data_IF_050668171451
#
_entry.id   IF_050668171451
#
_cell.length_a   1.000
_cell.length_b   1.000
_cell.length_c   1.000
_cell.angle_alpha   90.00
_cell.angle_beta   90.00
_cell.angle_gamma   90.00
#
_symmetry.space_group_name_H-M   'P 1'
#
loop_
_entity.id
_entity.type
_entity.pdbx_description
1 polymer ?
#
# COMPACT_ATOMS: atom_id res chain seq x y z
N UNK A 1 12.19 -3.71 -7.20
CA UNK A 1 11.81 -5.18 -6.41
C UNK A 1 12.86 -5.68 -6.21
N UNK A 2 14.19 -5.81 -7.38
CA UNK A 2 15.15 -6.73 -6.90
C UNK A 2 14.58 -8.08 -7.48
N UNK A 3 13.37 -8.13 -8.64
CA UNK A 3 12.69 -9.58 -9.39
C UNK A 3 11.98 -8.34 -10.53
N UNK A 4 11.74 -9.70 -11.18
CA UNK A 4 10.85 -9.51 -12.13
C UNK A 4 9.37 -10.09 -11.12
N UNK A 5 8.67 -8.97 -11.59
CA UNK A 5 7.20 -9.11 -10.61
C UNK A 5 6.03 -7.93 -11.42
N UNK A 6 5.04 -9.79 -11.52
CA UNK A 6 3.57 -9.90 -12.70
C UNK A 6 2.66 -9.38 -11.80
N UNK A 7 2.04 -8.03 -12.18
CA UNK A 7 1.00 -7.43 -11.98
C UNK A 7 0.13 -7.18 -13.23
N UNK A 8 -1.28 -7.61 -13.21
CA UNK A 8 -2.42 -7.60 -13.77
C UNK A 8 -1.64 -7.87 -15.31
N UNK A 9 -0.82 -8.85 -15.64
CA UNK A 9 -0.50 -9.43 -16.72
C UNK A 9 0.90 -9.04 -17.36
N UNK A 10 0.97 -7.71 -16.73
CA UNK A 10 2.69 -6.73 -17.09
C UNK A 10 3.57 -6.73 -15.98
N UNK A 11 4.61 -7.03 -16.58
CA UNK A 11 6.21 -7.34 -15.70
C UNK A 11 6.74 -5.86 -15.29
N UNK A 12 6.93 -5.40 -14.01
CA UNK A 12 7.95 -5.06 -13.19
C UNK A 12 8.46 -5.20 -12.62
N UNK A 13 10.00 -4.13 -12.44
CA UNK A 13 11.21 -4.34 -11.70
C UNK A 13 11.54 -3.07 -10.36
N UNK A 14 10.53 -2.17 -10.84
CA UNK A 14 10.40 -0.83 -9.81
C UNK A 14 9.13 -0.92 -9.61
N UNK A 15 8.83 -0.02 -8.63
CA UNK A 15 7.64 0.91 -7.77
C UNK A 15 7.99 2.10 -7.44
N UNK A 16 7.02 2.71 -7.40
CA UNK A 16 7.04 4.15 -6.15
C UNK A 16 6.02 3.89 -5.33
N UNK A 17 6.72 4.80 -4.23
CA UNK A 17 5.76 4.43 -2.63
C UNK A 17 5.44 5.92 -2.62
N UNK A 18 3.82 6.04 -1.99
CA UNK A 18 3.64 7.04 -1.78
C UNK A 18 3.42 6.96 -0.33
N UNK A 19 3.48 8.33 -0.03
CA UNK A 19 2.93 8.76 1.93
C UNK A 19 1.60 8.45 1.90
N UNK A 20 0.66 8.25 1.13
CA UNK A 20 -0.72 8.06 1.64
C UNK A 20 -1.14 6.69 1.52
N UNK A 21 0.38 5.60 1.72
CA UNK A 21 -0.25 4.18 1.81
C UNK A 21 -0.68 3.54 0.14
N UNK A 22 0.42 4.27 -0.30
CA UNK A 22 -0.01 3.80 -1.93
C UNK A 22 1.53 3.06 -2.65
N UNK A 23 1.37 2.23 -3.52
CA UNK A 23 1.91 1.71 -4.19
C UNK A 23 2.16 1.56 -5.51
N UNK A 24 2.85 2.16 -6.44
CA UNK A 24 2.27 2.85 -7.63
C UNK A 24 3.36 1.51 -9.01
N UNK A 25 3.04 0.94 -9.85
CA UNK A 25 4.13 0.39 -10.41
C UNK A 25 3.97 1.65 -12.16
N UNK A 26 3.37 2.62 -12.14
CA UNK A 26 3.71 3.69 -13.08
C UNK A 26 4.51 4.58 -12.18
N UNK A 27 5.60 4.94 -12.83
CA UNK A 27 6.95 5.38 -12.42
C UNK A 27 7.32 6.80 -12.50
N UNK A 28 6.16 7.09 -13.49
CA UNK A 28 5.72 8.88 -13.97
C UNK A 28 5.02 9.27 -12.15
N UNK A 29 4.86 8.59 -11.16
CA UNK A 29 4.61 9.37 -10.53
C UNK A 29 5.62 9.63 -8.78
N UNK A 30 6.90 9.17 -9.16
CA UNK A 30 7.81 9.80 -9.43
C UNK A 30 8.22 11.17 -8.68
N UNK A 31 8.75 11.46 -7.50
CA UNK A 31 8.71 12.79 -7.14
C UNK A 31 7.27 13.59 -7.48
N UNK A 32 6.06 12.94 -7.92
CA UNK A 32 4.90 13.77 -7.64
C UNK A 32 4.07 14.11 -6.44
N UNK A 33 3.61 14.71 -6.78
CA UNK A 33 2.28 14.68 -5.41
C UNK A 33 1.22 13.62 -5.02
N UNK A 34 1.30 13.26 -3.75
CA UNK A 34 0.70 11.88 -3.64
C UNK A 34 -0.84 12.13 -3.02
N UNK A 35 -1.71 12.13 -3.87
CA UNK A 35 -3.14 12.48 -3.93
C UNK A 35 -3.56 11.77 -2.55
N UNK A 36 -4.50 12.56 -1.91
CA UNK A 36 -5.43 12.46 -0.58
C UNK A 36 -6.95 12.29 -0.25
N UNK A 37 -7.40 12.98 -1.27
CA UNK A 37 -8.80 13.43 -1.38
C UNK A 37 -9.79 12.07 -1.80
N UNK A 38 -9.99 11.12 -1.13
CA UNK A 38 -10.63 10.00 -1.16
C UNK A 38 -11.99 10.17 -1.65
N UNK A 39 -12.94 11.49 -1.11
CA UNK A 39 -14.04 11.70 -1.98
C UNK A 39 -14.00 11.96 -3.65
N UNK A 40 -12.85 12.48 -4.08
CA UNK A 40 -12.73 12.73 -5.82
C UNK A 40 -12.45 11.18 -6.21
N UNK A 41 -11.66 10.25 -5.20
CA UNK A 41 -11.04 8.68 -5.95
C UNK A 41 -12.44 8.08 -6.25
N UNK A 42 -13.34 7.73 -5.60
CA UNK A 42 -14.27 7.18 -5.14
C UNK A 42 -13.97 6.09 -4.93
N UNK A 43 -15.09 4.70 -4.52
CA UNK A 43 -14.55 3.41 -4.78
C UNK A 43 -13.92 2.79 -5.69
N UNK A 44 -13.05 1.85 -5.77
CA UNK A 44 -12.50 0.96 -7.14
C UNK A 44 -13.08 0.00 -7.72
N UNK A 45 -13.67 -0.14 -8.36
CA UNK A 45 -12.17 0.12 -10.04
C UNK A 45 -12.90 1.58 -10.22
N UNK A 46 -11.94 2.64 -10.30
CA UNK A 46 -12.38 3.75 -10.85
C UNK A 46 -11.04 4.83 -12.01
N UNK A 47 -11.45 5.44 -12.88
CA UNK A 47 -10.72 6.11 -13.65
C UNK A 47 -10.52 7.47 -13.41
N UNK A 48 -11.28 7.82 -12.06
CA UNK A 48 -11.84 9.30 -11.84
C UNK A 48 -9.93 9.90 -11.72
N UNK A 49 -9.07 9.31 -11.37
CA UNK A 49 -7.48 9.94 -11.04
C UNK A 49 -6.56 9.00 -11.35
N UNK A 50 -5.62 8.76 -12.15
CA UNK A 50 -4.54 8.04 -12.65
C UNK A 50 -3.54 7.75 -11.70
N UNK A 51 -3.91 8.36 -10.45
CA UNK A 51 -2.75 8.39 -9.67
C UNK A 51 -3.11 6.97 -8.46
N UNK A 52 -4.16 6.16 -8.86
CA UNK A 52 -4.90 4.94 -8.29
C UNK A 52 -4.44 3.95 -9.60
N UNK A 53 -4.18 3.99 -10.35
CA UNK A 53 -3.92 3.16 -11.39
C UNK A 53 -2.69 2.43 -11.41
N UNK A 54 -2.69 1.21 -12.07
CA UNK A 54 -1.56 0.62 -11.82
C UNK A 54 -0.80 0.30 -10.43
N UNK A 55 -1.91 0.35 -9.04
CA UNK A 55 -1.22 0.20 -7.76
C UNK A 55 -2.00 -0.79 -7.07
N UNK A 56 -1.18 -0.79 -5.58
CA UNK A 56 -1.30 -1.61 -4.36
C UNK A 56 -1.29 -0.22 -3.50
N UNK A 57 -2.84 -0.80 -2.86
CA UNK A 57 -3.56 0.67 -1.44
C UNK A 57 -3.04 -0.16 -0.52
N UNK A 58 -2.66 -0.28 0.71
CA UNK A 58 -2.48 -1.73 1.68
C UNK A 58 -3.77 -0.88 2.57
N UNK A 59 -3.53 0.59 2.82
CA UNK A 59 -4.45 1.68 3.25
C UNK A 59 -4.48 2.63 3.32
N UNK A 60 -4.31 3.25 1.78
CA UNK A 60 -4.53 4.12 1.03
C UNK A 60 -5.71 4.89 1.79
N UNK A 61 -4.89 6.07 2.26
CA UNK A 61 -5.72 7.33 3.11
C UNK A 61 -4.99 8.55 3.43
N UNK A 62 -5.74 9.74 4.20
CA UNK A 62 -4.54 10.97 4.13
C UNK A 62 -3.44 10.69 5.38
N UNK A 63 -2.25 10.47 5.06
CA UNK A 63 -1.16 9.98 6.08
C UNK A 63 -0.04 11.07 5.64
N UNK A 64 0.80 11.55 7.12
CA UNK A 64 1.74 12.40 7.57
C UNK A 64 2.87 11.72 8.14
N UNK A 65 3.94 11.14 6.79
CA UNK A 65 5.12 10.35 7.21
C UNK A 65 6.50 11.44 8.04
N UNK A 66 5.94 12.65 8.06
CA UNK A 66 6.93 13.27 8.87
C UNK A 66 6.26 13.11 10.61
N UNK A 67 5.40 12.77 10.73
CA UNK A 67 4.96 12.55 11.82
C UNK A 67 5.42 11.31 12.35
N UNK A 68 5.81 10.41 13.57
CA UNK A 68 6.34 9.20 13.77
C UNK A 68 5.88 9.20 15.39
N UNK A 69 5.91 8.08 15.84
CA UNK A 69 5.40 7.70 16.93
C UNK A 69 7.20 7.21 17.88
N UNK A 70 7.80 7.09 16.91
CA UNK A 70 9.36 6.62 17.39
C UNK A 70 10.17 7.23 16.36
N UNK A 71 11.75 7.69 16.70
CA UNK A 71 12.69 8.12 15.80
C UNK A 71 12.60 7.19 14.66
N UNK A 72 12.09 5.78 14.70
CA UNK A 72 12.44 4.86 13.77
C UNK A 72 11.20 4.94 12.94
N UNK A 73 10.47 5.45 13.48
CA UNK A 73 9.11 5.69 12.64
C UNK A 73 9.24 5.99 11.15
N UNK A 74 9.13 5.03 9.83
CA UNK A 74 9.74 5.28 8.47
C UNK A 74 8.72 4.36 7.59
N UNK A 75 9.00 4.96 6.13
CA UNK A 75 8.49 3.90 5.03
C UNK A 75 9.62 3.22 4.54
N UNK A 76 9.74 2.08 4.43
CA UNK A 76 11.38 1.32 4.27
C UNK A 76 10.54 -0.02 2.87
N UNK A 77 12.23 -0.24 2.50
CA UNK A 77 11.98 -1.40 1.80
C UNK A 77 13.07 -2.36 1.75
N UNK A 78 12.53 -3.49 1.32
CA UNK A 78 13.95 -4.66 1.63
C UNK A 78 13.79 -5.49 0.64
N UNK A 79 14.42 -5.95 -0.44
CA UNK A 79 14.63 -7.66 -0.84
C UNK A 79 15.25 -8.79 -0.57
N UNK A 80 14.17 -9.61 0.07
CA UNK A 80 14.79 -10.54 1.04
C UNK A 80 15.05 -12.06 0.43
N UNK A 81 15.89 -13.04 1.04
CA UNK A 81 15.36 -14.33 0.29
C UNK A 81 16.54 -14.48 -0.64
N UNK A 82 16.51 -15.80 -1.41
CA UNK A 82 17.21 -16.14 -2.55
C UNK A 82 16.11 -16.62 -3.86
N UNK A 83 16.36 -16.30 -4.83
CA UNK A 83 16.08 -16.87 -6.12
C UNK A 83 16.32 -18.40 -6.09
N UNK A 84 14.83 -18.82 -6.42
CA UNK A 84 13.38 -18.13 -6.86
C UNK A 84 12.80 -17.91 -6.15
N UNK A 85 13.43 -17.83 -4.46
CA UNK A 85 11.92 -17.53 -3.63
C UNK A 85 12.57 -16.26 -2.77
N UNK A 86 12.60 -15.20 -3.62
CA UNK A 86 12.80 -13.60 -3.31
C UNK A 86 11.56 -12.95 -2.45
N UNK A 87 11.67 -12.12 -1.89
CA UNK A 87 10.41 -11.63 -1.55
C UNK A 87 10.82 -9.95 -1.34
N UNK A 88 9.96 -8.76 -1.95
CA UNK A 88 10.29 -7.74 -1.89
C UNK A 88 8.74 -7.20 -0.40
N UNK A 89 9.22 -6.70 1.17
CA UNK A 89 8.70 -6.14 1.92
C UNK A 89 8.82 -5.02 1.70
N UNK A 90 7.39 -4.29 2.21
CA UNK A 90 7.92 -2.76 1.86
C UNK A 90 6.77 -2.26 3.28
N UNK A 91 7.61 -1.58 4.06
CA UNK A 91 6.50 -1.57 5.59
C UNK A 91 6.55 0.29 5.52
N UNK A 92 5.34 0.33 6.00
CA UNK A 92 4.95 1.98 6.92
C UNK A 92 4.72 1.92 7.94
N UNK A 93 5.92 1.81 8.97
CA UNK A 93 6.16 1.63 10.35
C UNK A 93 5.73 3.25 10.69
N UNK A 94 4.96 2.84 11.72
CA UNK A 94 4.02 4.32 12.89
C UNK A 94 4.09 5.82 12.35
N UNK A 95 3.33 5.09 10.70
CA UNK A 95 3.42 6.31 10.17
C UNK A 95 1.99 7.28 10.88
N UNK A 96 1.83 8.78 11.05
CA UNK A 96 0.21 9.39 11.58
C UNK A 96 -0.37 9.63 10.02
N UNK A 97 -1.99 9.63 10.85
CA UNK A 97 -2.55 10.64 9.99
C UNK A 97 -2.56 11.83 9.75
N UNK A 98 -2.69 12.65 8.68
CA UNK A 98 -2.96 13.89 8.60
C UNK A 98 -3.84 14.67 9.70
N UNK A 99 -3.68 15.66 10.30
CA UNK A 99 -4.63 16.16 11.40
C UNK A 99 -4.82 15.45 12.54
N UNK A 100 -4.49 14.22 12.73
CA UNK A 100 -4.44 13.69 14.06
C UNK A 100 -2.99 13.55 14.47
N UNK A 101 -2.13 13.28 13.93
CA UNK A 101 -0.75 13.79 14.37
C UNK A 101 -0.51 11.92 14.89
N UNK A 102 0.83 11.87 15.97
CA UNK A 102 0.99 10.53 16.12
C UNK A 102 0.06 9.98 17.39
N UNK A 103 -1.40 10.22 17.73
CA UNK A 103 -1.93 9.60 18.65
C UNK A 103 -2.96 8.53 17.70
N UNK A 104 -2.98 8.54 15.68
CA UNK A 104 -3.41 7.79 15.13
C UNK A 104 -2.39 7.67 14.02
N UNK A 105 -1.44 6.87 14.69
CA UNK A 105 -0.24 5.91 14.00
C UNK A 105 -0.57 5.06 13.38
N UNK A 106 -0.53 4.17 11.70
CA UNK A 106 -0.87 3.25 11.51
C UNK A 106 0.80 2.87 10.98
N UNK A 107 0.75 0.89 10.64
CA UNK A 107 1.98 0.22 10.98
C UNK A 107 1.27 -0.83 9.84
N UNK A 108 2.02 -0.94 8.87
CA UNK A 108 1.49 -2.20 8.24
C UNK A 108 2.61 -2.35 7.06
N UNK A 109 2.89 -3.83 6.16
CA UNK A 109 3.73 -4.25 5.80
C UNK A 109 2.63 -4.72 4.05
N UNK A 110 3.69 -4.66 2.97
CA UNK A 110 3.37 -5.12 1.72
C UNK A 110 4.61 -6.50 1.47
N UNK A 111 4.15 -7.66 0.93
CA UNK A 111 5.07 -8.44 0.67
C UNK A 111 4.88 -8.60 -0.57
N UNK A 112 5.52 -8.72 -1.65
CA UNK A 112 5.72 -9.18 -3.24
C UNK A 112 6.44 -10.31 -3.15
N UNK A 113 6.12 -11.36 -3.67
CA UNK A 113 6.59 -12.66 -3.86
C UNK A 113 7.09 -13.09 -5.23
N UNK A 114 8.54 -13.10 -5.50
CA UNK A 114 8.85 -13.88 -6.32
C UNK A 114 8.35 -15.27 -7.06
N UNK A 115 8.30 -15.21 -8.43
CA UNK A 115 7.44 -16.76 -8.94
C UNK A 115 6.09 -16.54 -8.94
N UNK A 116 5.47 -16.54 -7.66
CA UNK A 116 4.24 -16.43 -8.04
C UNK A 116 3.39 -15.50 -7.93
N UNK A 117 4.22 -14.38 -7.88
CA UNK A 117 3.45 -12.97 -8.48
C UNK A 117 2.36 -12.39 -6.93
N UNK A 118 2.01 -13.35 -6.21
CA UNK A 118 1.15 -13.05 -5.37
C UNK A 118 1.64 -11.54 -3.81
N UNK A 119 0.46 -11.33 -3.60
CA UNK A 119 0.81 -9.91 -3.06
C UNK A 119 0.18 -10.38 -1.51
N UNK A 120 0.80 -10.16 -0.16
CA UNK A 120 0.24 -10.16 1.41
C UNK A 120 0.28 -8.51 1.36
N UNK A 121 -0.77 -8.18 1.88
CA UNK A 121 -0.76 -6.85 2.69
C UNK A 121 -1.16 -7.76 4.64
N UNK A 122 -0.16 -6.95 5.74
CA UNK A 122 -0.21 -7.44 6.52
C UNK A 122 -0.38 -6.08 7.75
N UNK A 123 -1.76 -5.93 8.26
CA UNK A 123 -1.92 -4.74 8.63
C UNK A 123 -1.82 -5.11 10.81
N UNK A 124 -0.85 -4.63 10.86
CA UNK A 124 -0.49 -4.23 12.40
C UNK A 124 -1.56 -3.44 12.70
N UNK A 125 -1.65 -2.12 12.78
CA UNK A 125 -2.63 -1.17 12.99
C UNK A 125 -3.03 -0.44 12.22
N UNK A 126 -4.27 0.04 11.78
CA UNK A 126 -5.07 0.69 10.98
C UNK A 126 -5.76 1.75 11.64
N UNK A 127 -5.88 2.93 11.57
CA UNK A 127 -6.66 3.90 12.26
C UNK A 127 -7.34 4.54 11.28
N UNK A 128 -8.30 5.43 12.24
CA UNK A 128 -9.29 6.68 11.62
C UNK A 128 -8.92 7.98 12.26
N UNK A 129 -9.00 8.99 11.44
CA UNK A 129 -8.67 10.24 11.70
C UNK A 129 -10.04 11.15 12.37
N UNK A 130 -10.86 10.96 13.27
CA UNK A 130 -12.10 11.36 13.47
C UNK A 130 -13.08 12.09 12.24
N UNK A 131 -12.97 13.46 12.06
CA UNK A 131 -13.79 14.02 10.76
C UNK A 131 -13.28 14.29 9.62
N UNK A 132 -11.82 13.93 9.88
CA UNK A 132 -10.69 14.27 8.25
C UNK A 132 -10.67 13.66 7.42
N UNK A 133 -11.09 13.86 6.13
CA UNK A 133 -11.36 13.27 5.15
C UNK A 133 -12.71 12.49 5.15
N UNK A 134 -13.23 12.44 5.93
CA UNK A 134 -14.61 11.71 6.10
C UNK A 134 -14.00 10.05 6.48
N UNK A 135 -12.90 10.35 7.25
CA UNK A 135 -11.99 9.02 7.81
C UNK A 135 -11.80 7.71 6.46
N UNK A 136 -12.08 7.86 5.38
CA UNK A 136 -12.33 7.06 4.18
C UNK A 136 -10.85 6.57 4.04
N UNK A 137 -10.98 5.65 3.69
CA UNK A 137 -9.36 4.41 3.36
C UNK A 137 -9.97 3.30 2.38
N UNK A 138 -8.85 3.04 1.49
CA UNK A 138 -9.02 2.17 0.16
C UNK A 138 -8.06 0.82 1.00
N UNK A 139 -8.29 -0.36 0.59
CA UNK A 139 -7.74 -1.76 0.67
C UNK A 139 -8.04 -2.64 -0.23
N UNK A 140 -6.78 -2.87 -1.38
CA UNK A 140 -6.84 -3.47 -2.64
C UNK A 140 -5.44 -2.78 -3.56
N UNK A 141 -6.39 -3.55 -4.82
CA UNK A 141 -5.31 -3.34 -5.52
C UNK A 141 -6.29 -3.12 -7.25
N UNK A 142 -5.49 -2.52 -7.92
CA UNK A 142 -6.09 -1.46 -9.24
C UNK A 142 -5.36 -1.90 -10.52
N UNK A 143 -5.70 -2.29 -11.48
CA UNK A 143 -4.70 -2.08 -12.66
C UNK A 143 -4.96 -1.16 -13.40
N UNK A 144 -3.91 -0.73 -14.24
CA UNK A 144 -3.24 0.60 -15.17
C UNK A 144 -4.30 0.90 -16.06
N UNK A 145 -5.36 0.29 -16.76
CA UNK A 145 -6.44 1.29 -17.03
C UNK A 145 -7.74 1.35 -15.85
N UNK A 146 -7.85 1.56 -14.34
CA UNK A 146 -8.48 1.67 -13.33
C UNK A 146 -9.79 1.15 -13.65
N UNK A 147 -10.34 -0.26 -14.77
CA UNK A 147 -11.25 -0.88 -14.95
C UNK A 147 -11.13 -2.04 -14.15
N UNK A 148 -10.15 -2.38 -13.98
CA UNK A 148 -10.18 -3.56 -12.85
C UNK A 148 -9.77 -3.50 -11.63
N UNK A 149 -10.39 -3.86 -10.32
CA UNK A 149 -10.10 -4.11 -9.04
C UNK A 149 -10.11 -5.07 -8.39
N UNK A 150 -9.33 -5.70 -7.35
CA UNK A 150 -9.86 -6.42 -6.40
C UNK A 150 -9.89 -6.01 -5.34
N UNK A 151 -10.61 -5.86 -4.01
CA UNK A 151 -10.70 -4.92 -3.11
C UNK A 151 -10.99 -5.82 -2.02
N UNK A 152 -10.42 -5.65 -0.88
CA UNK A 152 -10.87 -6.58 0.35
C UNK A 152 -12.21 -6.09 0.87
N UNK A 153 -13.35 -6.87 1.38
CA UNK A 153 -14.74 -6.78 1.33
C UNK A 153 -15.07 -5.44 2.56
N UNK A 154 -15.38 -4.96 2.24
CA UNK A 154 -15.57 -3.67 3.26
C UNK A 154 -14.72 -2.40 3.25
N UNK A 155 -13.90 -2.42 2.40
CA UNK A 155 -12.53 -1.64 2.39
C UNK A 155 -12.41 -0.74 1.53
N UNK A 156 -13.45 -0.56 0.69
CA UNK A 156 -13.35 0.38 -0.73
C UNK A 156 -14.06 1.69 -0.37
N UNK A 157 -12.80 2.58 0.10
CA UNK A 157 -13.63 3.98 0.05
C UNK A 157 -14.64 4.20 1.11
N UNK A 158 -14.27 3.43 2.58
CA UNK A 158 -15.17 3.35 3.33
C UNK A 158 -14.34 3.79 4.49
N UNK A 159 -14.96 4.06 5.78
CA UNK A 159 -14.61 4.20 7.24
C UNK A 159 -14.45 2.77 7.66
N UNK A 160 -12.85 2.29 8.11
CA UNK A 160 -12.84 1.06 8.60
C UNK A 160 -11.31 0.89 9.44
N UNK A 161 -11.17 0.04 10.48
CA UNK A 161 -10.26 0.21 11.23
C UNK A 161 -9.16 -1.71 11.21
N UNK A 162 -8.22 -1.81 11.88
CA UNK A 162 -7.60 -2.76 11.52
C UNK A 162 -6.69 -3.06 12.58
N UNK A 163 -6.77 -4.34 13.45
CA UNK A 163 -5.26 -4.50 14.27
C UNK A 163 -5.18 -6.25 14.07
N UNK A 164 -3.99 -6.53 13.90
CA UNK A 164 -3.26 -8.08 13.43
C UNK A 164 -4.11 -8.78 12.58
N UNK A 165 -4.26 -8.04 11.54
CA UNK A 165 -5.08 -8.46 10.14
C UNK A 165 -4.29 -8.63 9.07
N UNK A 166 -4.99 -9.75 7.82
CA UNK A 166 -3.96 -10.03 6.86
C UNK A 166 -4.65 -10.68 5.91
N UNK A 167 -4.40 -9.77 4.92
CA UNK A 167 -5.12 -10.41 3.20
C UNK A 167 -3.92 -10.94 2.19
N UNK A 168 -4.21 -11.81 1.70
CA UNK A 168 -3.76 -12.35 0.28
C UNK A 168 -4.33 -12.27 -1.00
N UNK A 169 -3.72 -11.74 -1.78
CA UNK A 169 -3.98 -11.78 -3.56
C UNK A 169 -3.18 -12.25 -4.25
N UNK A 170 -3.92 -13.64 -4.52
CA UNK A 170 -3.35 -15.07 -4.99
C UNK A 170 -3.26 -14.36 -6.60
N UNK A 171 -2.15 -14.73 -7.13
CA UNK A 171 -2.30 -14.18 -8.70
C UNK A 171 -2.82 -15.39 -9.33
N UNK A 172 -3.97 -15.50 -10.67
CA UNK A 172 -4.61 -16.29 -10.87
C UNK A 172 -4.37 -16.50 -12.35
N UNK A 173 -2.97 -15.50 -13.07
CA UNK A 173 -3.01 -15.03 -14.38
C UNK A 173 -3.53 -13.77 -15.04
N UNK A 174 -2.72 -13.14 -15.89
CA UNK A 174 -3.74 -12.11 -16.54
C UNK A 174 -3.97 -11.21 -15.70
N UNK A 175 -5.28 -10.46 -15.66
CA UNK A 175 -6.24 -9.73 -14.83
C UNK A 175 -6.64 -10.29 -13.55
N UNK A 176 -6.85 -11.56 -13.48
CA UNK A 176 -7.61 -12.34 -12.03
C UNK A 176 -6.57 -12.60 -10.76
N UNK A 177 -7.27 -12.39 -9.75
CA UNK A 177 -6.73 -12.59 -8.31
C UNK A 177 -7.92 -13.31 -7.25
N UNK A 178 -7.46 -14.09 -6.95
CA UNK A 178 -8.46 -14.46 -5.78
C UNK A 178 -8.11 -14.44 -4.24
N UNK A 179 -8.91 -13.32 -3.71
CA UNK A 179 -8.59 -12.63 -2.26
C UNK A 179 -8.71 -13.59 -1.00
N UNK A 180 -8.11 -13.97 -0.29
CA UNK A 180 -8.25 -14.37 1.14
C UNK A 180 -8.07 -13.95 2.24
N UNK A 181 -8.74 -13.88 3.40
CA UNK A 181 -7.88 -13.79 4.88
C UNK A 181 -6.93 -14.81 5.17
N UNK A 182 -5.92 -14.19 5.91
CA UNK A 182 -4.66 -15.00 5.77
C UNK A 182 -3.92 -14.60 7.44
N UNK A 183 -3.37 -15.54 8.34
CA UNK A 183 -2.71 -15.02 9.35
C UNK A 183 -1.82 -13.92 9.10
N UNK A 184 -2.40 -13.07 10.16
CA UNK A 184 -1.42 -11.92 10.15
C UNK A 184 0.35 -12.10 11.04
N UNK A 185 1.19 -11.72 10.06
CA UNK A 185 2.41 -11.66 10.74
C UNK A 185 2.98 -10.80 11.03
N UNK A 186 3.78 -10.28 11.90
CA UNK A 186 4.44 -8.81 11.61
C UNK A 186 5.52 -8.33 10.70
N UNK A 187 5.00 -7.46 9.61
CA UNK A 187 6.39 -7.26 8.89
C UNK A 187 7.04 -6.68 9.96
N UNK A 188 8.71 -6.80 10.09
CA UNK A 188 9.55 -6.36 10.44
C UNK A 188 10.76 -6.08 9.32
N UNK A 189 11.04 -4.34 9.10
CA UNK A 189 12.23 -4.55 8.27
C UNK A 189 13.47 -4.13 8.55
N UNK A 190 14.30 -4.76 8.39
CA UNK A 190 15.80 -3.66 8.61
C UNK A 190 16.30 -3.33 7.04
N UNK A 191 15.47 -2.40 6.42
CA UNK A 191 15.85 -1.92 5.31
C UNK A 191 15.89 -0.68 4.81
N UNK A 192 16.62 -0.17 3.79
CA UNK A 192 17.04 1.51 3.64
C UNK A 192 16.14 2.03 4.07
N UNK A 193 16.33 2.95 4.45
CA UNK A 193 15.72 3.90 4.96
C UNK A 193 15.41 5.02 3.74
N UNK A 194 13.68 5.57 3.31
CA UNK A 194 14.03 6.55 2.53
C UNK A 194 13.98 7.70 2.92
N UNK A 195 14.86 8.81 2.47
CA UNK A 195 15.10 9.89 2.72
C UNK A 195 14.20 10.81 1.92
N UNK A 196 13.19 11.34 2.84
CA UNK A 196 12.15 12.17 2.64
C UNK A 196 12.89 13.54 2.40
N UNK A 197 13.17 13.86 1.14
CA UNK A 197 13.32 15.29 0.54
C UNK A 197 12.29 16.31 0.64
N UNK A 198 11.50 17.05 1.62
CA UNK A 198 11.04 17.50 1.45
C UNK A 198 11.14 18.67 1.37
N UNK A 199 11.26 19.04 0.06
CA UNK A 199 11.03 20.40 -0.83
C UNK A 199 9.59 20.17 -1.55
N UNK A 200 9.08 20.67 -0.33
CA UNK A 200 7.57 21.45 -0.76
C UNK A 200 7.86 22.96 -1.99
#
# INVERSE_FOLDING_TARGET
IGFDFTFYGNTYSQFVMGSNGIISFDLGNAGGYCPWALGAVGPLPSTATAATHNAIMPAYQDMNPSVFTSPDGNIQYQTIGTAPNRMCVILYKEIGQFQCGIDECNYFGVILFETSNNIEIHLGKKTTCGTWNGSLAIQGIQNSSGTIAHMTPGRNNTVWVADNDAYRWEYLGGNDYNISNITYTQVTGQGVNMVWNNTL
#
